data_IF_795728340439
#
_entry.id   IF_795728340439
#
_cell.length_a   1.000
_cell.length_b   1.000
_cell.length_c   1.000
_cell.angle_alpha   90.00
_cell.angle_beta   90.00
_cell.angle_gamma   90.00
#
_symmetry.space_group_name_H-M   'P 1'
#
loop_
_entity.id
_entity.type
_entity.pdbx_description
1 polymer ?
#
# COMPACT_ATOMS: atom_id res chain seq x y z
N UNK A 1 -15.73 5.15 14.78
CA UNK A 1 -14.29 4.67 15.26
C UNK A 1 -13.75 4.07 13.94
N UNK A 2 -12.47 3.95 13.98
CA UNK A 2 -11.74 3.16 12.80
C UNK A 2 -10.99 1.96 12.95
N UNK A 3 -11.71 0.52 12.32
CA UNK A 3 -11.11 -0.57 12.60
C UNK A 3 -9.75 -0.49 11.25
N UNK A 4 -8.75 -1.12 11.77
CA UNK A 4 -7.44 -1.26 10.92
C UNK A 4 -7.18 -2.57 10.78
N UNK A 5 -6.55 -3.62 9.91
CA UNK A 5 -6.22 -4.40 9.63
C UNK A 5 -4.96 -4.57 9.19
N UNK A 6 -3.88 -5.21 10.45
CA UNK A 6 -2.55 -5.29 10.28
C UNK A 6 -2.45 -6.36 9.69
N UNK A 7 -1.23 -6.11 8.35
CA UNK A 7 -0.25 -7.31 7.89
C UNK A 7 0.90 -7.34 8.48
N UNK A 8 1.36 -7.78 9.66
CA UNK A 8 2.56 -7.41 10.22
C UNK A 8 3.45 -8.89 9.61
N UNK A 9 4.83 -8.90 9.78
CA UNK A 9 5.89 -9.24 9.86
C UNK A 9 6.09 -9.88 7.97
N UNK A 10 6.41 -8.93 7.00
CA UNK A 10 7.32 -9.05 6.08
C UNK A 10 8.55 -8.53 6.50
N UNK A 11 9.39 -8.60 6.67
CA UNK A 11 10.90 -7.58 6.94
C UNK A 11 11.11 -6.09 6.63
N UNK A 12 10.35 -5.47 7.26
CA UNK A 12 10.35 -4.32 7.17
C UNK A 12 9.07 -3.52 6.32
N UNK A 13 8.05 -4.09 6.43
CA UNK A 13 6.94 -3.22 6.40
C UNK A 13 5.38 -3.57 6.75
N UNK A 14 4.60 -2.93 7.01
CA UNK A 14 3.28 -3.25 7.62
C UNK A 14 2.22 -2.79 6.92
N UNK A 15 1.17 -3.13 6.36
CA UNK A 15 -0.27 -2.65 5.91
C UNK A 15 -1.05 -2.52 7.05
N UNK A 16 -1.79 -0.89 7.36
CA UNK A 16 -2.86 -0.96 7.69
C UNK A 16 -4.41 -0.46 6.68
N UNK A 17 -5.67 -1.05 7.10
CA UNK A 17 -6.24 -0.46 6.14
C UNK A 17 -7.58 -0.07 6.84
N UNK A 18 -7.78 1.12 6.74
CA UNK A 18 -8.56 1.90 7.38
C UNK A 18 -9.73 2.07 6.62
N UNK A 19 -11.59 1.60 7.57
CA UNK A 19 -12.79 1.85 7.19
C UNK A 19 -13.72 2.62 8.33
N UNK A 20 -14.65 3.33 8.05
CA UNK A 20 -15.57 3.47 8.50
C UNK A 20 -16.27 2.59 9.31
N UNK A 21 -16.67 2.20 10.71
CA UNK A 21 -17.51 1.41 11.28
C UNK A 21 -18.46 0.91 11.01
N UNK A 22 -19.03 1.61 10.11
CA UNK A 22 -20.45 0.65 9.02
C UNK A 22 -20.32 0.52 8.01
N UNK A 23 -19.34 0.78 7.22
CA UNK A 23 -18.94 0.06 6.07
C UNK A 23 -17.92 -1.06 5.71
N UNK A 24 -18.04 -1.80 4.33
CA UNK A 24 -17.43 -2.52 4.32
C UNK A 24 -16.09 -2.42 3.38
N UNK A 25 -16.92 -1.22 3.05
CA UNK A 25 -15.51 -1.00 2.06
C UNK A 25 -14.34 0.13 2.21
N UNK A 26 -13.04 -0.32 2.23
CA UNK A 26 -11.63 0.26 2.63
C UNK A 26 -12.10 1.90 2.26
N UNK A 27 -11.74 2.67 2.90
CA UNK A 27 -11.46 4.17 2.81
C UNK A 27 -9.92 4.10 2.69
N UNK A 28 -8.92 4.06 2.90
CA UNK A 28 -7.43 4.10 3.06
C UNK A 28 -6.74 3.70 3.84
N UNK A 29 -5.64 3.14 2.85
CA UNK A 29 -4.21 2.43 2.65
C UNK A 29 -3.32 3.08 3.25
N UNK A 30 -2.27 2.25 4.59
CA UNK A 30 -1.22 3.00 5.25
C UNK A 30 -0.14 2.01 5.16
N UNK A 31 1.00 1.99 4.09
CA UNK A 31 2.06 1.63 4.53
C UNK A 31 2.89 1.92 5.22
N UNK A 32 3.89 1.03 6.39
CA UNK A 32 4.42 1.94 7.49
C UNK A 32 5.78 0.95 6.50
N UNK A 33 6.78 1.99 6.48
CA UNK A 33 8.28 0.97 6.53
C UNK A 33 9.58 1.13 7.38
N UNK A 34 9.58 0.16 7.92
CA UNK A 34 10.79 0.32 8.77
C UNK A 34 11.96 0.02 7.55
N UNK A 35 12.37 0.91 6.60
CA UNK A 35 13.10 0.62 5.83
C UNK A 35 14.21 2.18 5.80
N UNK A 36 15.14 1.71 5.20
CA UNK A 36 15.96 2.77 4.82
C UNK A 36 15.89 3.65 3.09
N UNK A 37 14.26 3.93 3.39
CA UNK A 37 14.45 4.78 2.40
C UNK A 37 14.34 6.40 2.77
N UNK A 38 15.08 7.08 1.78
CA UNK A 38 14.98 8.20 1.21
C UNK A 38 13.93 9.06 1.17
N UNK A 39 12.95 9.15 2.35
CA UNK A 39 11.83 10.19 2.37
C UNK A 39 11.55 11.41 1.02
N UNK A 40 12.46 12.03 0.74
CA UNK A 40 12.67 12.92 -0.01
C UNK A 40 12.80 12.51 -1.61
N UNK A 41 12.50 11.53 -1.93
CA UNK A 41 11.89 10.98 -3.20
C UNK A 41 10.57 9.95 -2.66
N UNK A 42 10.03 10.02 -3.89
CA UNK A 42 8.94 9.37 -4.22
C UNK A 42 9.14 7.73 -4.36
N UNK A 43 8.27 6.66 -3.66
CA UNK A 43 8.09 5.17 -4.06
C UNK A 43 7.56 4.68 -5.06
N UNK A 44 7.95 4.17 -5.82
CA UNK A 44 7.46 3.36 -6.90
C UNK A 44 6.25 2.18 -6.30
N UNK A 45 5.06 2.40 -6.21
CA UNK A 45 4.65 0.98 -5.91
C UNK A 45 4.05 0.66 -6.91
N UNK A 46 3.77 -0.72 -7.49
CA UNK A 46 3.91 -1.68 -8.34
C UNK A 46 3.03 -3.15 -8.36
N UNK A 47 1.73 -3.11 -8.23
CA UNK A 47 0.87 -3.83 -8.29
C UNK A 47 1.10 -5.10 -9.16
N UNK A 48 1.46 -6.56 -9.22
CA UNK A 48 1.92 -7.57 -9.56
C UNK A 48 1.09 -9.06 -9.23
N UNK A 49 0.68 -9.52 -10.06
CA UNK A 49 0.53 -10.88 -10.23
C UNK A 49 0.95 -11.85 -11.39
N UNK A 50 1.51 -12.79 -10.84
CA UNK A 50 2.42 -13.59 -11.20
C UNK A 50 3.92 -13.12 -12.02
N UNK A 51 4.23 -12.26 -11.28
CA UNK A 51 5.48 -11.82 -11.76
C UNK A 51 4.75 -10.16 -12.74
N UNK A 52 3.77 -10.38 -13.57
CA UNK A 52 3.24 -9.37 -14.22
C UNK A 52 2.79 -7.85 -13.87
N UNK A 53 2.96 -6.76 -13.69
CA UNK A 53 2.60 -5.67 -13.87
C UNK A 53 1.43 -5.08 -13.63
N UNK A 54 0.51 -4.99 -13.13
CA UNK A 54 -0.61 -4.79 -13.32
C UNK A 54 -1.16 -3.00 -13.48
N UNK A 55 -1.07 -2.43 -12.37
CA UNK A 55 -0.70 -0.59 -11.96
C UNK A 55 0.31 -0.66 -10.99
N UNK A 56 1.20 0.32 -11.94
CA UNK A 56 2.47 1.16 -11.13
C UNK A 56 2.06 2.65 -11.14
N UNK A 57 1.93 3.05 -10.00
CA UNK A 57 2.05 4.49 -9.23
C UNK A 57 3.48 5.03 -8.72
N UNK A 58 3.78 6.25 -8.67
CA UNK A 58 4.98 7.39 -8.14
C UNK A 58 3.84 7.47 -7.12
N UNK A 59 4.60 7.62 -6.03
CA UNK A 59 3.64 8.22 -4.62
C UNK A 59 4.78 9.00 -3.76
N UNK A 60 4.24 10.12 -3.25
CA UNK A 60 5.27 10.17 -2.37
C UNK A 60 5.02 9.89 -0.89
N UNK A 61 5.97 10.04 -0.21
CA UNK A 61 5.72 9.87 1.62
C UNK A 61 5.36 10.63 2.55
N UNK A 62 5.26 10.58 3.39
CA UNK A 62 4.93 11.18 4.37
C UNK A 62 5.59 10.86 6.14
N UNK A 63 5.52 11.51 6.89
CA UNK A 63 6.30 11.02 8.23
C UNK A 63 5.19 11.54 9.04
N UNK A 64 4.99 10.05 9.69
CA UNK A 64 4.00 10.12 10.80
C UNK A 64 4.77 9.69 12.12
N UNK A 65 4.91 10.71 12.77
CA UNK A 65 5.43 10.71 13.99
C UNK A 65 6.60 9.74 13.92
N UNK A 66 7.37 10.21 13.03
CA UNK A 66 8.83 9.28 12.87
C UNK A 66 8.69 8.52 11.87
N UNK A 67 7.85 7.75 11.38
CA UNK A 67 7.52 6.37 10.78
C UNK A 67 7.32 6.91 9.73
N UNK A 68 7.99 6.78 8.27
CA UNK A 68 7.79 6.61 7.07
C UNK A 68 6.76 5.82 6.23
N UNK A 69 5.85 6.44 6.08
CA UNK A 69 4.20 6.31 5.72
C UNK A 69 4.02 6.27 4.32
N UNK A 70 3.41 5.47 3.52
CA UNK A 70 2.56 6.15 2.36
C UNK A 70 1.08 5.65 2.53
N UNK A 71 0.65 7.02 2.76
CA UNK A 71 -1.23 6.83 2.45
C UNK A 71 -1.65 6.94 1.28
N UNK A 72 -2.95 6.61 1.18
CA UNK A 72 -3.40 6.29 -0.10
C UNK A 72 -4.51 5.72 0.32
N UNK A 73 -5.80 6.69 -0.59
CA UNK A 73 -7.35 6.84 -0.48
C UNK A 73 -7.19 5.52 -1.47
N UNK A 74 -8.53 4.73 -1.22
CA UNK A 74 -9.12 3.74 -1.68
C UNK A 74 -9.37 3.98 -3.17
N UNK A 75 -9.77 5.32 -3.16
CA UNK A 75 -10.23 5.11 -4.66
C UNK A 75 -8.95 6.70 -5.32
N UNK A 76 -8.47 6.18 -6.53
CA UNK A 76 -7.24 7.31 -6.83
C UNK A 76 -8.01 7.75 -8.22
N UNK A 77 -7.88 9.25 -8.21
CA UNK A 77 -8.35 9.76 -9.61
C UNK A 77 -7.48 10.71 -9.96
N UNK A 78 -6.99 10.58 -10.92
CA UNK A 78 -5.61 10.98 -11.93
C UNK A 78 -6.21 12.69 -12.74
N UNK A 79 -5.73 13.34 -12.34
CA UNK A 79 -6.13 14.58 -12.47
C UNK A 79 -6.12 14.96 -14.11
N UNK A 80 -5.86 14.10 -14.57
CA UNK A 80 -5.59 14.21 -16.49
C UNK A 80 -6.34 12.91 -17.01
N UNK A 81 -7.13 12.37 -16.31
CA UNK A 81 -7.82 10.98 -16.88
C UNK A 81 -9.24 11.05 -16.13
N UNK A 82 -10.46 10.61 -17.00
CA UNK A 82 -11.47 10.34 -16.56
C UNK A 82 -11.47 8.22 -15.62
N UNK A 83 -10.16 8.44 -16.01
CA UNK A 83 -9.81 6.63 -14.79
C UNK A 83 -9.43 6.91 -13.78
N UNK A 84 -10.20 6.21 -12.78
CA UNK A 84 -9.99 6.06 -11.06
C UNK A 84 -9.23 4.39 -10.99
N UNK A 85 -8.60 4.20 -10.14
CA UNK A 85 -8.09 3.06 -9.62
C UNK A 85 -8.63 3.19 -7.98
N UNK A 86 -9.50 1.54 -8.09
CA UNK A 86 -9.99 1.47 -6.81
C UNK A 86 -9.00 0.36 -6.24
N UNK A 87 -8.28 0.95 -5.27
CA UNK A 87 -7.27 0.32 -4.57
C UNK A 87 -7.18 -1.34 -3.80
N UNK A 88 -8.32 -1.23 -3.28
CA UNK A 88 -9.12 -2.58 -2.91
C UNK A 88 -9.14 -3.58 -3.90
N UNK A 89 -9.64 -3.18 -5.01
CA UNK A 89 -9.96 -4.09 -5.89
C UNK A 89 -8.26 -4.86 -6.80
N UNK A 90 -7.93 -4.11 -6.81
CA UNK A 90 -5.80 -4.12 -7.40
C UNK A 90 -5.24 -4.55 -6.34
N UNK A 91 -5.92 -4.64 -5.27
CA UNK A 91 -5.01 -5.71 -3.70
C UNK A 91 -5.52 -6.75 -4.52
N UNK A 92 -6.97 -7.39 -4.29
CA UNK A 92 -7.75 -9.29 -4.57
C UNK A 92 -7.13 -9.38 -6.14
N UNK A 93 -6.91 -8.35 -6.77
CA UNK A 93 -6.61 -8.80 -7.90
C UNK A 93 -4.84 -9.29 -7.97
N UNK A 94 -4.07 -8.71 -7.12
CA UNK A 94 -2.64 -8.95 -6.76
C UNK A 94 -2.20 -10.26 -6.58
N UNK A 95 -1.14 -10.88 -6.31
CA UNK A 95 -0.77 -11.77 -5.13
C UNK A 95 0.66 -11.07 -4.74
N UNK A 96 1.14 -9.79 -5.62
CA UNK A 96 2.26 -8.85 -4.71
C UNK A 96 2.09 -7.36 -4.88
N UNK A 97 2.29 -6.74 -4.15
CA UNK A 97 3.05 -5.36 -4.57
C UNK A 97 4.63 -5.10 -4.56
N UNK A 98 4.78 -4.46 -5.03
CA UNK A 98 6.72 -4.10 -5.40
C UNK A 98 6.63 -2.14 -4.85
N UNK A 99 7.47 -2.21 -3.61
CA UNK A 99 7.97 -1.00 -3.68
C UNK A 99 9.64 -0.94 -3.88
N UNK A 100 9.26 0.04 -5.44
CA UNK A 100 10.58 0.49 -5.62
C UNK A 100 11.49 1.80 -5.11
N UNK A 101 12.13 1.78 -4.29
CA UNK A 101 13.08 3.07 -3.49
C UNK A 101 14.02 3.54 -3.78
N UNK A 102 14.38 4.55 -3.22
CA UNK A 102 15.51 5.32 -3.30
C UNK A 102 16.18 5.12 -1.63
N UNK A 103 17.06 4.07 -1.08
CA UNK A 103 17.58 4.18 0.32
C UNK A 103 18.43 5.68 0.44
N UNK A 104 19.14 5.74 1.63
CA UNK A 104 18.96 6.72 2.02
C UNK A 104 20.68 6.80 1.73
N UNK A 105 21.43 5.80 1.40
CA UNK A 105 22.46 5.85 0.55
C UNK A 105 22.83 6.44 -0.92
N UNK A 106 21.74 6.72 -1.34
CA UNK A 106 21.13 6.95 -2.83
C UNK A 106 20.91 5.66 -3.91
N UNK A 107 21.02 4.18 -3.08
CA UNK A 107 20.84 3.32 -4.61
C UNK A 107 19.50 3.10 -4.25
N UNK A 108 18.94 2.38 -5.48
CA UNK A 108 17.64 1.68 -5.52
C UNK A 108 17.75 0.68 -5.39
N UNK A 109 15.97 0.19 -4.80
CA UNK A 109 15.89 -0.91 -4.01
C UNK A 109 14.93 -1.08 -4.34
N UNK A 110 14.34 -3.11 -4.68
CA UNK A 110 13.12 -3.16 -4.17
C UNK A 110 12.71 -4.01 -2.61
N UNK A 111 11.35 -3.33 -2.35
CA UNK A 111 10.68 -4.26 -1.60
C UNK A 111 9.31 -4.89 -1.93
N UNK A 112 9.03 -5.92 -1.99
CA UNK A 112 8.31 -7.33 -2.45
C UNK A 112 7.24 -7.37 -0.95
N UNK A 113 6.44 -6.95 -0.77
CA UNK A 113 5.27 -7.07 -0.14
C UNK A 113 4.27 -7.96 -0.78
N UNK A 114 3.74 -9.34 0.13
CA UNK A 114 2.60 -10.21 -0.34
C UNK A 114 1.30 -9.80 0.01
N UNK A 115 0.49 -10.47 -1.26
CA UNK A 115 -0.60 -9.70 -0.95
C UNK A 115 -1.81 -11.46 -0.95
N UNK A 116 -1.39 -12.49 -0.66
CA UNK A 116 -2.34 -13.79 -0.49
C UNK A 116 -2.88 -13.26 1.12
N UNK A 117 -3.99 -14.44 0.59
CA UNK A 117 -4.66 -13.95 1.90
C UNK A 117 -5.02 -12.86 2.11
N UNK A 118 -4.82 -11.23 1.67
CA UNK A 118 -5.56 -9.84 2.54
C UNK A 118 -7.01 -10.01 1.95
N UNK A 119 -7.83 -10.45 0.35
CA UNK A 119 -9.04 -10.21 1.79
C UNK A 119 -9.66 -11.18 1.84
N UNK A 120 -9.20 -12.35 2.76
CA UNK A 120 -9.52 -13.19 3.62
C UNK A 120 -9.41 -12.54 4.75
N UNK A 121 -8.41 -12.08 5.20
CA UNK A 121 -7.91 -11.42 6.47
C UNK A 121 -8.68 -9.83 6.90
N UNK A 122 -8.92 -9.48 5.91
CA UNK A 122 -10.22 -8.34 5.41
C UNK A 122 -11.52 -8.52 5.85
N UNK A 123 -11.94 -9.68 5.55
CA UNK A 123 -13.26 -9.97 5.32
C UNK A 123 -13.57 -10.46 7.10
N UNK A 124 -12.51 -11.38 7.58
CA UNK A 124 -13.11 -11.44 8.94
C UNK A 124 -12.87 -10.12 9.92
N UNK A 125 -13.10 -9.51 9.96
CA UNK A 125 -12.87 -8.23 10.30
C UNK A 125 -14.60 -7.87 10.79
N UNK A 126 -15.08 -8.82 10.00
CA UNK A 126 -16.81 -8.07 10.05
C UNK A 126 -17.73 -9.34 10.59
N UNK A 127 -16.85 -10.48 11.02
CA UNK A 127 -17.56 -12.08 11.35
C UNK A 127 -17.45 -11.57 13.11
#
# INVERSE_FOLDING_TARGET
>A
MAKSVAYNDYDGVCLFVGRKDDETVPLTFYYFFALDIDQQKPVKMTFQRRGKPIVSMSCPLEDIKGDITLIMPNVIEFSNSAESVNLFAVHNKSDAVIFTYTATDGTQKDFKFPLAGFNEKYLEQFI
#
